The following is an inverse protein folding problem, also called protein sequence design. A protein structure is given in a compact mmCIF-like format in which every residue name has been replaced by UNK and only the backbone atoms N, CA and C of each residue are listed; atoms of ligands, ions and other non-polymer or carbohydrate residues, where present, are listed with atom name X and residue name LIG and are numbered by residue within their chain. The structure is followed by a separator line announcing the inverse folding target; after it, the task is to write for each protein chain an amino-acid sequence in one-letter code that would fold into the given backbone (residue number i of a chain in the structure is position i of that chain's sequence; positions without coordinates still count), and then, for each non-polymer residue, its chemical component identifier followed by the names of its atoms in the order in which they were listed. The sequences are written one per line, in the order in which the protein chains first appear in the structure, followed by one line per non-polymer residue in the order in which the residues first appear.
data_IF_411965735236
#
_entry.id   IF_411965735236
#
_cell.length_a   1.000
_cell.length_b   1.000
_cell.length_c   1.000
_cell.angle_alpha   90.00
_cell.angle_beta   90.00
_cell.angle_gamma   90.00
#
_symmetry.space_group_name_H-M   'P 1'
#
loop_
_entity.id
_entity.type
_entity.pdbx_description
1 polymer ?
#
# COMPACT_ATOMS: atom_id res chain seq x y z
N UNK A 1 -13.45 -12.60 17.29
CA UNK A 1 -12.21 -12.06 18.12
C UNK A 1 -10.71 -11.99 18.29
N UNK A 2 -10.71 -12.54 17.03
CA UNK A 2 -8.93 -13.58 16.39
C UNK A 2 -7.71 -12.52 16.38
N UNK A 3 -7.34 -11.11 15.97
CA UNK A 3 -6.57 -10.30 15.57
C UNK A 3 -6.55 -9.15 16.85
N UNK A 4 -5.95 -8.69 17.55
CA UNK A 4 -5.53 -7.45 18.38
C UNK A 4 -5.29 -6.62 17.58
N UNK A 5 -5.54 -5.95 16.44
CA UNK A 5 -4.58 -5.29 15.71
C UNK A 5 -5.94 -4.12 16.13
N UNK A 6 -5.30 -2.73 16.12
CA UNK A 6 -5.42 -1.22 16.18
C UNK A 6 -6.88 -1.35 14.77
N UNK A 7 -7.95 -0.98 14.40
CA UNK A 7 -8.27 -1.11 13.18
C UNK A 7 -9.06 0.67 13.00
N UNK A 8 -8.60 0.90 12.17
CA UNK A 8 -9.25 2.23 11.85
C UNK A 8 -9.59 2.25 10.44
N UNK A 9 -11.05 2.00 10.17
CA UNK A 9 -11.88 2.14 9.00
C UNK A 9 -12.38 3.42 8.16
N UNK A 10 -11.66 4.09 7.29
CA UNK A 10 -11.70 5.30 6.82
C UNK A 10 -13.01 5.19 5.49
N UNK A 11 -14.28 6.08 6.25
CA UNK A 11 -15.25 5.99 4.98
C UNK A 11 -14.92 7.48 4.20
N UNK A 12 -14.57 6.51 3.09
CA UNK A 12 -14.09 7.99 1.84
C UNK A 12 -14.83 7.43 0.54
N UNK A 13 -16.26 6.90 0.07
CA UNK A 13 -16.61 6.32 -0.56
C UNK A 13 -17.04 7.73 -1.66
N UNK A 14 -17.80 8.67 -0.78
CA UNK A 14 -17.87 9.89 -1.91
C UNK A 14 -16.68 10.53 -2.68
N UNK A 15 -16.10 10.63 -1.45
CA UNK A 15 -14.43 11.25 -1.95
C UNK A 15 -13.71 10.33 -3.02
N UNK A 16 -13.55 9.58 -3.18
CA UNK A 16 -13.48 8.68 -4.58
C UNK A 16 -14.49 8.36 -5.71
N UNK A 17 -15.61 8.39 -5.12
CA UNK A 17 -16.39 8.63 -6.19
C UNK A 17 -16.98 9.64 -7.46
N UNK A 18 -16.99 11.22 -6.25
CA UNK A 18 -16.62 12.44 -7.04
C UNK A 18 -15.67 12.54 -7.86
N UNK A 19 -14.77 12.33 -7.19
CA UNK A 19 -12.87 12.59 -8.41
C UNK A 19 -12.86 11.69 -9.67
N UNK A 20 -13.99 10.48 -9.70
CA UNK A 20 -13.80 9.65 -10.67
C UNK A 20 -15.39 9.87 -11.51
N UNK A 21 -15.76 10.76 -11.45
CA UNK A 21 -16.82 11.08 -12.42
C UNK A 21 -16.56 11.58 -13.46
N UNK A 22 -17.19 11.40 -14.46
CA UNK A 22 -16.71 11.69 -15.92
C UNK A 22 -15.23 11.13 -16.58
N UNK A 23 -14.81 10.36 -15.60
CA UNK A 23 -13.44 10.07 -16.24
C UNK A 23 -13.70 8.66 -16.67
N UNK A 24 -13.45 8.98 -18.62
CA UNK A 24 -13.04 7.49 -18.71
C UNK A 24 -11.70 7.14 -19.36
N UNK A 25 -10.40 8.00 -19.27
CA UNK A 25 -9.42 7.30 -19.10
C UNK A 25 -8.84 6.70 -18.59
N UNK A 26 -8.35 5.07 -18.62
CA UNK A 26 -7.99 4.07 -17.43
C UNK A 26 -6.77 4.33 -16.59
N UNK A 27 -5.71 5.24 -17.26
CA UNK A 27 -4.67 5.77 -16.42
C UNK A 27 -4.60 7.14 -15.65
N UNK A 28 -6.09 7.93 -15.98
CA UNK A 28 -6.15 9.09 -15.27
C UNK A 28 -6.85 8.20 -14.03
N UNK A 29 -7.68 7.76 -14.07
CA UNK A 29 -8.42 6.95 -13.16
C UNK A 29 -7.30 6.57 -12.12
N UNK A 30 -6.36 5.34 -12.68
CA UNK A 30 -5.36 5.14 -11.75
C UNK A 30 -4.67 6.00 -11.03
N UNK A 31 -4.37 7.15 -11.63
CA UNK A 31 -3.43 8.35 -10.73
C UNK A 31 -4.27 9.11 -9.95
N UNK A 32 -5.58 9.35 -10.40
CA UNK A 32 -6.66 10.06 -9.18
C UNK A 32 -7.10 9.17 -8.08
N UNK A 33 -7.07 7.63 -8.21
CA UNK A 33 -7.34 6.85 -7.26
C UNK A 33 -5.97 6.85 -5.96
N UNK A 34 -4.82 6.65 -6.82
CA UNK A 34 -3.49 6.60 -6.32
C UNK A 34 -3.35 7.82 -5.47
N UNK A 35 -3.75 9.31 -6.27
CA UNK A 35 -3.20 10.31 -5.34
C UNK A 35 -4.26 10.08 -4.62
N UNK A 36 -5.58 9.77 -4.63
CA UNK A 36 -6.43 9.93 -3.24
C UNK A 36 -6.48 9.04 -2.15
N UNK A 37 -6.36 8.06 -2.39
CA UNK A 37 -5.88 7.08 -1.36
C UNK A 37 -4.54 7.41 -0.52
N UNK A 38 -3.17 7.74 -1.05
CA UNK A 38 -2.38 8.54 -0.19
C UNK A 38 -2.67 9.59 0.41
N UNK A 39 -3.33 10.66 -0.22
CA UNK A 39 -4.06 11.76 0.88
C UNK A 39 -5.06 11.54 1.81
N UNK A 40 -5.55 10.44 1.83
CA UNK A 40 -6.32 9.65 3.18
C UNK A 40 -5.54 8.93 3.94
N UNK A 41 -4.97 8.88 3.27
CA UNK A 41 -3.57 7.93 3.77
C UNK A 41 -3.05 8.38 5.16
N UNK A 42 -2.60 9.55 4.25
CA UNK A 42 -1.64 10.96 5.33
C UNK A 42 -2.49 11.69 6.47
N UNK A 43 -3.49 12.02 6.15
CA UNK A 43 -4.98 12.54 6.84
C UNK A 43 -4.99 11.63 7.87
N UNK A 44 -5.36 10.30 8.15
CA UNK A 44 -5.58 9.00 9.01
C UNK A 44 -4.03 8.85 9.66
N UNK A 45 -2.83 9.00 9.14
CA UNK A 45 -1.60 8.93 9.80
C UNK A 45 -1.51 9.98 10.68
N UNK A 46 -1.53 11.40 10.02
CA UNK A 46 -1.22 12.64 11.06
C UNK A 46 -2.17 12.45 12.45
N UNK A 47 -3.15 12.41 11.58
CA UNK A 47 -4.28 12.43 12.99
C UNK A 47 -3.81 11.22 14.38
N UNK A 48 -2.97 10.05 13.88
CA UNK A 48 -3.02 9.54 14.83
C UNK A 48 -1.49 9.49 15.01
N UNK A 49 -0.61 10.30 15.29
CA UNK A 49 0.60 10.79 15.00
C UNK A 49 2.10 9.16 14.46
N UNK A 50 1.70 8.85 13.71
CA UNK A 50 2.19 7.23 13.33
C UNK A 50 3.43 7.93 12.39
N UNK A 51 4.52 7.34 12.95
CA UNK A 51 6.07 7.90 12.98
C UNK A 51 6.89 6.64 12.11
N UNK A 52 6.05 5.32 11.55
CA UNK A 52 6.23 4.55 11.14
C UNK A 52 5.56 4.34 10.09
N UNK A 53 5.98 3.92 8.84
CA UNK A 53 5.18 3.03 8.18
C UNK A 53 5.78 1.68 7.38
N UNK A 54 4.93 0.75 7.98
CA UNK A 54 5.07 -1.16 7.51
C UNK A 54 4.39 -1.46 6.23
N UNK A 55 5.18 -1.79 5.50
CA UNK A 55 4.93 -2.44 4.19
C UNK A 55 4.90 -3.76 3.88
N UNK A 56 4.32 -4.70 3.45
CA UNK A 56 4.26 -5.65 2.95
C UNK A 56 5.14 -6.01 2.22
N UNK A 57 5.81 -5.17 1.63
CA UNK A 57 6.87 -5.48 0.54
C UNK A 57 7.38 -6.41 0.45
N UNK A 58 7.63 -7.89 -0.81
CA UNK A 58 7.88 -8.82 -0.70
C UNK A 58 9.21 -9.29 -1.51
N UNK A 59 10.27 -10.18 -1.60
CA UNK A 59 11.20 -10.63 -2.47
C UNK A 59 11.30 -10.00 -3.85
N UNK A 60 10.08 -10.53 -4.45
CA UNK A 60 9.61 -10.38 -6.38
C UNK A 60 9.75 -8.77 -6.53
N UNK A 61 8.85 -8.12 -5.62
CA UNK A 61 8.67 -6.70 -5.93
C UNK A 61 10.19 -5.85 -5.50
N UNK A 62 11.07 -5.95 -5.04
CA UNK A 62 11.98 -5.74 -4.52
C UNK A 62 13.19 -5.85 -6.09
N UNK A 63 13.49 -7.51 -6.44
CA UNK A 63 13.56 -7.73 -7.99
C UNK A 63 13.06 -6.76 -9.05
N UNK A 64 11.92 -6.68 -9.21
CA UNK A 64 11.54 -5.81 -10.17
C UNK A 64 11.74 -4.40 -9.84
N UNK A 65 11.80 -4.22 -8.94
CA UNK A 65 11.93 -2.57 -8.57
C UNK A 65 13.19 -2.22 -8.86
N UNK A 66 14.33 -3.04 -8.98
CA UNK A 66 15.58 -2.72 -8.70
C UNK A 66 16.28 -3.24 -10.69
N UNK A 67 15.66 -3.78 -11.57
CA UNK A 67 15.77 -4.05 -12.62
C UNK A 67 14.59 -2.92 -13.17
N UNK A 68 14.12 -2.11 -12.51
CA UNK A 68 12.92 -1.19 -13.59
C UNK A 68 14.01 0.40 -13.67
N UNK A 69 14.86 0.77 -13.76
CA UNK A 69 15.50 1.43 -13.52
C UNK A 69 14.94 2.18 -15.35
N UNK A 70 14.88 1.52 -15.81
CA UNK A 70 14.40 1.85 -17.08
C UNK A 70 13.17 1.21 -17.74
N UNK A 71 11.84 1.06 -17.02
CA UNK A 71 10.80 0.94 -17.46
C UNK A 71 9.61 1.72 -16.31
N UNK A 72 9.70 3.31 -16.39
CA UNK A 72 8.99 3.91 -15.72
C UNK A 72 7.10 3.91 -16.16
N UNK A 73 6.52 2.97 -16.49
CA UNK A 73 5.25 3.00 -17.23
C UNK A 73 4.81 1.86 -16.78
N UNK A 74 4.95 0.77 -16.33
CA UNK A 74 4.25 -0.43 -15.93
C UNK A 74 3.97 -0.90 -14.29
N UNK A 75 3.98 0.26 -13.58
CA UNK A 75 3.82 -0.72 -12.24
C UNK A 75 4.14 1.14 -11.56
N UNK A 76 3.74 1.94 -11.77
CA UNK A 76 3.45 3.06 -10.45
C UNK A 76 3.27 2.82 -9.21
N UNK A 77 2.38 1.69 -8.71
CA UNK A 77 1.61 1.14 -7.63
C UNK A 77 2.32 0.60 -6.84
N UNK A 78 3.11 -0.24 -7.12
CA UNK A 78 4.21 -1.26 -6.51
C UNK A 78 5.52 -0.33 -5.55
N UNK A 79 5.21 -0.23 -4.30
CA UNK A 79 5.80 0.07 -3.51
C UNK A 79 7.07 1.04 -3.85
N UNK A 80 6.82 2.27 -3.03
CA UNK A 80 7.08 3.42 -2.77
C UNK A 80 7.24 4.70 -4.10
N UNK A 81 6.73 4.13 -5.00
CA UNK A 81 6.59 5.01 -6.10
C UNK A 81 5.76 6.42 -6.28
N UNK A 82 4.93 6.03 -5.48
CA UNK A 82 3.49 6.85 -5.20
C UNK A 82 3.43 7.24 -4.18
N UNK A 83 4.65 7.08 -3.05
CA UNK A 83 4.43 7.95 -1.78
C UNK A 83 5.03 9.52 -1.96
N UNK A 84 4.12 10.85 -1.28
CA UNK A 84 4.45 12.12 -1.65
C UNK A 84 6.21 12.00 -0.96
N UNK A 85 7.17 12.53 -2.14
CA UNK A 85 8.45 13.00 -1.40
C UNK A 85 8.49 13.80 -0.38
N UNK A 86 7.84 13.63 0.53
CA UNK A 86 7.64 14.56 1.86
C UNK A 86 6.37 13.73 2.76
N UNK A 87 6.81 12.19 2.98
CA UNK A 87 6.15 11.76 4.04
C UNK A 87 6.71 11.78 5.20
N UNK A 88 5.71 12.46 6.27
CA UNK A 88 6.75 12.66 7.22
C UNK A 88 6.94 11.24 8.28
N UNK A 89 7.09 10.18 7.94
CA UNK A 89 7.34 9.27 8.24
C UNK A 89 9.06 9.24 8.56
N UNK A 90 9.65 8.85 9.60
CA UNK A 90 11.09 8.73 10.49
C UNK A 90 11.35 7.50 9.56
N UNK A 91 11.02 6.07 9.29
CA UNK A 91 11.21 4.78 8.42
C UNK A 91 10.29 4.27 7.81
N UNK A 92 10.36 3.64 6.46
CA UNK A 92 9.26 2.51 5.70
C UNK A 92 10.26 1.60 6.82
N UNK A 93 9.46 0.17 7.12
CA UNK A 93 10.21 -0.95 7.53
C UNK A 93 9.30 -2.47 6.88
N UNK A 94 9.75 -2.79 6.00
CA UNK A 94 9.56 -3.93 5.26
C UNK A 94 10.05 -5.56 5.73
N UNK A 95 9.45 -5.99 6.94
CA UNK A 95 9.61 -6.99 7.37
C UNK A 95 9.82 -8.39 6.38
N UNK A 96 9.21 -8.38 5.03
CA UNK A 96 8.54 -9.49 4.53
C UNK A 96 10.27 -9.22 3.03
N UNK A 97 10.75 -8.50 2.98
CA UNK A 97 10.92 -7.91 1.70
C UNK A 97 12.40 -8.87 1.24
N UNK A 98 12.62 -10.08 1.87
CA UNK A 98 13.54 -11.11 2.25
C UNK A 98 12.52 -12.33 1.67
N UNK A 99 11.25 -12.49 1.25
CA UNK A 99 10.28 -13.69 1.53
C UNK A 99 9.53 -13.61 0.27
N UNK A 100 9.32 -15.35 -0.34
CA UNK A 100 8.60 -15.41 -1.78
C UNK A 100 7.28 -15.00 -1.01
N UNK A 101 6.00 -15.35 -1.88
CA UNK A 101 4.99 -15.16 -1.78
C UNK A 101 4.49 -16.53 -1.08
N UNK A 102 5.09 -18.15 -1.22
CA UNK A 102 4.54 -18.98 -0.87
C UNK A 102 5.10 -18.82 0.98
N UNK A 103 5.94 -18.46 0.62
CA UNK A 103 6.97 -18.23 2.17
C UNK A 103 6.23 -17.32 3.05
N UNK A 104 5.38 -15.85 2.90
CA UNK A 104 4.36 -15.63 3.45
C UNK A 104 3.49 -15.93 3.56
N UNK A 105 2.64 -17.02 2.76
CA UNK A 105 1.72 -17.41 3.37
C UNK A 105 1.88 -18.78 4.24
N UNK A 106 2.61 -19.33 4.59
CA UNK A 106 3.46 -20.23 5.52
C UNK A 106 3.49 -19.40 6.65
N UNK A 107 3.58 -17.95 6.71
CA UNK A 107 3.70 -17.36 7.91
C UNK A 107 2.40 -16.60 8.39
N UNK A 108 1.37 -16.60 7.04
CA UNK A 108 0.27 -16.21 7.40
C UNK A 108 -0.39 -17.50 8.08
N UNK A 109 -0.28 -18.67 7.69
CA UNK A 109 -1.23 -19.81 8.96
C UNK A 109 -0.49 -20.22 10.02
N UNK A 110 1.01 -19.88 10.27
CA UNK A 110 1.86 -19.51 11.47
C UNK A 110 1.32 -18.72 12.40
N UNK A 111 1.25 -17.75 12.29
CA UNK A 111 0.61 -16.74 12.75
C UNK A 111 -1.07 -16.76 13.42
N UNK A 112 -1.60 -17.66 12.50
CA UNK A 112 -3.60 -18.40 12.63
C UNK A 112 -4.46 -17.15 11.58
N UNK A 113 -3.46 -16.33 10.72
CA UNK A 113 -4.57 -16.03 9.48
C UNK A 113 -5.60 -16.95 8.91
N UNK A 114 -6.94 -16.68 9.00
CA UNK A 114 -8.17 -17.33 8.62
C UNK A 114 -7.77 -17.31 6.85
N UNK A 115 -7.67 -18.89 6.38
CA UNK A 115 -7.49 -19.09 4.95
C UNK A 115 -7.85 -18.90 3.71
N UNK A 116 -9.62 -18.13 3.99
CA UNK A 116 -10.02 -16.91 3.45
C UNK A 116 -9.19 -15.65 3.02
N UNK A 117 -8.39 -15.22 3.85
CA UNK A 117 -7.27 -14.28 3.97
C UNK A 117 -5.41 -14.49 3.07
N UNK A 118 -5.14 -15.82 3.74
CA UNK A 118 -3.91 -16.19 2.66
C UNK A 118 -4.31 -16.43 1.43
#
# INVERSE_FOLDING_TARGET
ERFKVNLIIADAQERFTTKLKGVLDPERKRRIIGEEFIRLFEEVADEIGAEYLIQGTIYPDRIESGFRKFSDKIKTHHNVAGLPLRMKFKRIVEPLCDLYKDEVRKIGEIIGLPKEII
#
